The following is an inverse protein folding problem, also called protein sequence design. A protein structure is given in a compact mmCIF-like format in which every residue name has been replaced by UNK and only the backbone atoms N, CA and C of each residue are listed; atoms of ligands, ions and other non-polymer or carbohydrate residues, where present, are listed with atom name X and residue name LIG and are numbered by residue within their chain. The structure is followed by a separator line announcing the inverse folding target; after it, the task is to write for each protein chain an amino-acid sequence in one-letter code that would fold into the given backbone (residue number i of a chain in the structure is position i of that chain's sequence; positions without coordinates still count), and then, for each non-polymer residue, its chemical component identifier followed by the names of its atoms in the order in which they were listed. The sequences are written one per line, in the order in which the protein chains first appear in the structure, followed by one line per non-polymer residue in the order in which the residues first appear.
data_IF_960252041458
#
_entry.id   IF_960252041458
#
_cell.length_a   1.000
_cell.length_b   1.000
_cell.length_c   1.000
_cell.angle_alpha   90.00
_cell.angle_beta   90.00
_cell.angle_gamma   90.00
#
_symmetry.space_group_name_H-M   'P 1'
#
loop_
_entity.id
_entity.type
_entity.pdbx_description
1 polymer ?
#
# COMPACT_ATOMS: atom_id res chain seq x y z
N UNK A 1 -10.88 50.48 -65.22
CA UNK A 1 -10.51 49.36 -63.62
C UNK A 1 -12.30 49.44 -63.59
N UNK A 2 -13.39 48.40 -64.21
CA UNK A 2 -14.73 47.93 -63.70
C UNK A 2 -15.35 46.95 -63.71
N UNK A 3 -14.12 46.39 -64.69
CA UNK A 3 -14.75 44.73 -64.84
C UNK A 3 -14.02 43.39 -63.94
N UNK A 4 -12.59 43.94 -63.49
CA UNK A 4 -12.04 42.85 -62.56
C UNK A 4 -12.88 42.88 -61.38
N UNK A 5 -12.94 43.66 -60.83
CA UNK A 5 -13.54 43.91 -59.65
C UNK A 5 -15.53 43.22 -59.49
N UNK A 6 -16.09 43.24 -60.85
CA UNK A 6 -16.79 42.32 -60.95
C UNK A 6 -16.55 40.49 -60.54
N UNK A 7 -15.78 40.13 -61.69
CA UNK A 7 -15.44 38.45 -61.21
C UNK A 7 -15.05 38.15 -59.84
N UNK A 8 -14.21 39.41 -59.16
CA UNK A 8 -13.65 38.46 -58.36
C UNK A 8 -14.64 38.56 -56.67
N UNK A 9 -15.74 39.15 -57.08
CA UNK A 9 -16.71 39.15 -55.83
C UNK A 9 -18.15 38.16 -56.65
N UNK A 10 -18.26 38.07 -57.58
CA UNK A 10 -18.82 36.80 -58.27
C UNK A 10 -18.29 35.32 -57.67
N UNK A 11 -17.02 34.82 -58.16
CA UNK A 11 -16.36 33.73 -57.70
C UNK A 11 -16.30 33.69 -56.11
N UNK A 12 -15.81 34.66 -55.47
CA UNK A 12 -16.53 34.69 -53.89
C UNK A 12 -17.85 34.02 -52.97
N UNK A 13 -18.57 34.53 -54.27
CA UNK A 13 -19.98 34.27 -53.38
C UNK A 13 -20.50 33.11 -53.86
N UNK A 14 -19.77 32.54 -55.10
CA UNK A 14 -20.04 30.99 -55.68
C UNK A 14 -19.28 29.64 -54.65
N UNK A 15 -18.26 30.38 -53.92
CA UNK A 15 -17.13 29.60 -53.10
C UNK A 15 -17.99 29.51 -51.88
N UNK A 16 -18.58 30.65 -50.96
CA UNK A 16 -19.18 30.38 -49.77
C UNK A 16 -20.56 29.85 -49.97
N UNK A 17 -21.36 30.10 -51.24
CA UNK A 17 -22.45 29.30 -51.37
C UNK A 17 -22.29 27.56 -51.47
N UNK A 18 -21.35 27.67 -51.87
CA UNK A 18 -20.51 25.68 -51.90
C UNK A 18 -20.08 25.09 -50.62
N UNK A 19 -20.01 26.00 -50.15
CA UNK A 19 -19.14 26.21 -48.28
C UNK A 19 -20.07 25.97 -47.09
N UNK A 20 -21.41 26.44 -47.57
CA UNK A 20 -22.06 26.90 -46.50
C UNK A 20 -23.81 26.31 -46.09
N UNK A 21 -24.27 24.99 -47.14
CA UNK A 21 -25.29 24.49 -47.10
C UNK A 21 -24.74 22.68 -46.76
N UNK A 22 -24.42 22.54 -45.83
CA UNK A 22 -25.01 21.41 -45.63
C UNK A 22 -26.26 21.30 -45.50
N UNK A 23 -27.02 20.67 -46.23
CA UNK A 23 -28.07 20.60 -46.03
C UNK A 23 -28.81 20.22 -44.56
N UNK A 24 -30.03 20.87 -44.11
CA UNK A 24 -30.44 20.68 -42.61
C UNK A 24 -30.73 18.85 -42.41
N UNK A 25 -30.89 18.08 -43.74
CA UNK A 25 -30.79 16.59 -43.74
C UNK A 25 -29.40 16.12 -43.20
N UNK A 26 -28.53 16.97 -43.73
CA UNK A 26 -27.14 16.36 -43.76
C UNK A 26 -26.32 16.68 -42.14
N UNK A 27 -27.06 17.74 -41.86
CA UNK A 27 -26.76 18.71 -40.05
C UNK A 27 -27.54 17.47 -39.45
N UNK A 28 -28.88 17.03 -39.68
CA UNK A 28 -29.25 16.22 -38.78
C UNK A 28 -28.77 14.72 -38.78
N UNK A 29 -28.47 14.14 -39.89
CA UNK A 29 -27.35 13.22 -39.81
C UNK A 29 -26.22 13.16 -39.15
N UNK A 30 -25.27 13.89 -39.39
CA UNK A 30 -24.55 14.14 -38.88
C UNK A 30 -24.31 14.57 -37.20
N UNK A 31 -25.48 15.44 -36.81
CA UNK A 31 -25.81 15.21 -35.52
C UNK A 31 -26.37 13.82 -34.83
N UNK A 32 -27.00 12.88 -35.37
CA UNK A 32 -27.22 11.69 -34.92
C UNK A 32 -25.98 11.11 -34.97
N UNK A 33 -25.40 10.94 -36.31
CA UNK A 33 -24.25 10.02 -35.97
C UNK A 33 -23.19 10.71 -34.45
N UNK A 34 -23.19 11.84 -34.48
CA UNK A 34 -22.41 12.31 -33.22
C UNK A 34 -23.07 11.70 -31.75
N UNK A 35 -24.28 12.20 -31.53
CA UNK A 35 -24.80 11.67 -30.32
C UNK A 35 -24.49 10.18 -30.69
N UNK A 36 -25.12 9.06 -31.40
CA UNK A 36 -25.09 7.69 -31.69
C UNK A 36 -23.09 7.49 -31.26
N UNK A 37 -22.26 7.57 -31.80
CA UNK A 37 -20.91 8.01 -31.21
C UNK A 37 -20.45 7.89 -29.56
N UNK A 38 -21.31 9.43 -29.24
CA UNK A 38 -21.26 9.83 -27.79
C UNK A 38 -21.95 8.23 -27.21
N UNK A 39 -23.07 8.12 -27.12
CA UNK A 39 -23.71 6.97 -26.75
C UNK A 39 -23.17 5.53 -26.39
N UNK A 40 -22.23 5.23 -28.03
CA UNK A 40 -21.65 4.25 -28.19
C UNK A 40 -19.96 4.06 -26.97
N UNK A 41 -19.32 5.50 -27.33
CA UNK A 41 -18.14 5.70 -26.32
C UNK A 41 -18.72 5.80 -24.73
N UNK A 42 -19.92 6.18 -24.33
CA UNK A 42 -20.74 6.44 -23.22
C UNK A 42 -20.68 4.77 -22.34
N UNK A 43 -21.30 3.75 -23.29
CA UNK A 43 -21.74 2.29 -22.84
C UNK A 43 -20.50 1.74 -23.03
N UNK A 44 -19.39 2.07 -23.98
CA UNK A 44 -17.90 1.51 -23.72
C UNK A 44 -16.94 1.86 -22.58
N UNK A 45 -17.24 3.23 -22.24
CA UNK A 45 -16.58 3.58 -21.33
C UNK A 45 -16.90 2.58 -19.53
N UNK A 46 -18.85 2.70 -19.60
CA UNK A 46 -19.26 2.15 -18.47
C UNK A 46 -18.65 0.44 -18.39
N UNK A 47 -18.53 0.19 -19.52
CA UNK A 47 -18.74 -1.42 -19.22
C UNK A 47 -16.47 -1.72 -18.73
N UNK A 48 -15.80 -0.53 -19.47
CA UNK A 48 -14.05 -0.28 -19.07
C UNK A 48 -14.44 -0.73 -17.63
N UNK A 49 -15.28 0.58 -16.98
CA UNK A 49 -15.61 0.80 -15.42
C UNK A 49 -15.65 -0.37 -14.51
N UNK A 50 -16.73 -0.68 -15.36
CA UNK A 50 -16.85 -2.36 -14.71
C UNK A 50 -16.59 -3.93 -14.57
N UNK A 51 -15.69 -3.61 -15.23
CA UNK A 51 -14.34 -4.20 -15.71
C UNK A 51 -13.42 -4.25 -14.67
N UNK A 52 -12.96 -2.78 -14.18
CA UNK A 52 -12.14 -2.46 -13.60
C UNK A 52 -12.62 -3.12 -12.10
N UNK A 53 -13.72 -2.31 -11.66
CA UNK A 53 -13.91 -2.94 -10.38
C UNK A 53 -13.88 -4.39 -9.96
N UNK A 54 -14.24 -5.25 -10.91
CA UNK A 54 -14.37 -6.45 -10.85
C UNK A 54 -12.87 -7.24 -10.42
N UNK A 55 -12.31 -6.53 -11.37
CA UNK A 55 -10.35 -6.51 -11.03
C UNK A 55 -9.77 -5.83 -10.00
N UNK A 56 -10.49 -5.10 -9.48
CA UNK A 56 -9.80 -4.37 -8.62
C UNK A 56 -10.83 -5.36 -7.44
N UNK A 57 -11.90 -5.67 -7.36
CA UNK A 57 -12.53 -6.59 -6.01
C UNK A 57 -11.96 -8.00 -6.47
N UNK A 58 -11.09 -8.89 -7.13
CA UNK A 58 -11.00 -9.68 -7.36
C UNK A 58 -9.26 -9.97 -6.84
N UNK A 59 -8.65 -8.65 -6.59
CA UNK A 59 -7.52 -8.43 -5.82
C UNK A 59 -8.01 -8.67 -4.39
N UNK A 60 -8.40 -7.40 -4.03
CA UNK A 60 -9.12 -7.48 -2.67
C UNK A 60 -8.95 -8.92 -1.97
N UNK A 61 -9.83 -9.68 -2.48
CA UNK A 61 -10.44 -10.94 -2.24
C UNK A 61 -9.64 -12.14 -2.35
N UNK A 62 -8.51 -11.92 -3.49
CA UNK A 62 -7.46 -12.93 -3.69
C UNK A 62 -6.24 -12.46 -2.71
N UNK A 63 -5.96 -11.41 -2.70
CA UNK A 63 -5.18 -10.47 -0.88
C UNK A 63 -5.30 -11.11 -0.19
N UNK A 64 -6.82 -11.07 0.82
CA UNK A 64 -7.19 -11.30 1.99
C UNK A 64 -7.26 -12.82 2.45
N UNK A 65 -7.47 -13.70 1.04
CA UNK A 65 -7.31 -15.49 1.45
C UNK A 65 -6.32 -15.76 1.00
N UNK A 66 -5.56 -15.20 0.23
CA UNK A 66 -4.28 -15.74 0.04
C UNK A 66 -3.05 -15.01 1.01
N UNK A 67 -2.68 -13.90 1.39
CA UNK A 67 -1.77 -13.41 1.80
C UNK A 67 -2.00 -12.57 3.03
N UNK A 68 -3.22 -12.63 3.52
CA UNK A 68 -3.68 -12.22 4.71
C UNK A 68 -4.32 -12.88 5.60
N UNK A 69 -5.02 -14.18 5.37
CA UNK A 69 -5.63 -15.43 6.03
C UNK A 69 -4.57 -16.18 6.44
N UNK A 70 -4.34 -15.50 7.81
CA UNK A 70 -3.14 -16.50 8.57
C UNK A 70 -3.19 -17.64 9.51
N UNK A 71 -2.81 -18.86 9.32
CA UNK A 71 -3.13 -20.11 9.89
C UNK A 71 -2.14 -20.02 11.08
N UNK A 72 -1.26 -18.82 11.59
CA UNK A 72 0.05 -18.63 12.20
C UNK A 72 -0.28 -19.88 13.35
N UNK A 73 0.66 -20.95 13.66
CA UNK A 73 1.39 -21.47 14.57
C UNK A 73 2.48 -21.26 14.82
N UNK A 74 1.93 -20.78 16.36
CA UNK A 74 3.13 -19.85 16.97
C UNK A 74 4.17 -20.88 17.74
N UNK A 75 4.01 -22.17 17.63
CA UNK A 75 4.65 -23.25 17.99
C UNK A 75 5.23 -24.43 17.28
N UNK A 76 5.19 -23.98 15.81
CA UNK A 76 5.67 -24.72 14.57
C UNK A 76 6.37 -23.89 13.52
N UNK A 77 7.73 -23.55 13.54
CA UNK A 77 8.27 -22.90 13.36
C UNK A 77 8.85 -23.54 11.72
N UNK A 78 8.18 -24.73 11.60
CA UNK A 78 8.49 -25.51 9.79
C UNK A 78 6.67 -25.16 9.35
N UNK A 79 5.84 -24.85 10.22
CA UNK A 79 4.38 -24.64 9.85
C UNK A 79 4.55 -22.98 9.10
N UNK A 80 5.29 -22.43 10.30
CA UNK A 80 4.96 -21.07 10.04
C UNK A 80 6.09 -20.72 8.80
N UNK A 81 7.38 -20.71 8.51
CA UNK A 81 8.02 -20.93 6.94
C UNK A 81 7.32 -21.33 6.09
N UNK A 82 6.61 -22.23 6.07
CA UNK A 82 5.58 -23.00 4.96
C UNK A 82 4.32 -21.88 4.39
N UNK A 83 3.73 -21.63 5.73
CA UNK A 83 2.76 -20.48 5.25
C UNK A 83 3.40 -19.12 5.22
N UNK A 84 4.15 -18.48 5.21
CA UNK A 84 5.25 -17.68 5.13
C UNK A 84 5.30 -17.61 3.43
N UNK A 85 5.90 -18.47 3.16
CA UNK A 85 6.22 -18.77 1.73
C UNK A 85 4.78 -18.82 0.60
N UNK A 86 4.27 -19.85 1.35
CA UNK A 86 2.81 -19.40 1.06
C UNK A 86 2.44 -17.99 0.72
N UNK A 87 1.72 -17.25 1.42
CA UNK A 87 1.54 -15.65 1.57
C UNK A 87 2.04 -15.31 0.44
N UNK A 88 3.72 -15.24 0.78
CA UNK A 88 4.45 -14.55 -0.29
C UNK A 88 4.25 -14.62 -1.72
N UNK A 89 3.98 -15.57 -2.29
CA UNK A 89 3.94 -16.09 -3.60
C UNK A 89 2.46 -15.35 -3.73
N UNK A 90 1.04 -16.16 -2.65
CA UNK A 90 -0.35 -15.24 -3.17
C UNK A 90 -0.10 -14.13 -3.02
N UNK A 91 0.78 -13.30 -2.90
CA UNK A 91 0.59 -11.58 -2.94
C UNK A 91 1.30 -11.24 -4.23
N UNK A 92 2.06 -12.00 -4.52
CA UNK A 92 2.97 -11.78 -6.02
C UNK A 92 1.95 -12.52 -7.08
N UNK A 93 1.33 -13.22 -6.85
CA UNK A 93 0.80 -13.86 -7.33
C UNK A 93 -0.71 -13.04 -7.54
N UNK A 94 -1.61 -12.52 -6.78
CA UNK A 94 -2.64 -11.55 -6.40
C UNK A 94 -2.20 -10.19 -7.53
N UNK A 95 -1.02 -9.38 -7.19
CA UNK A 95 -0.92 -8.03 -7.46
C UNK A 95 -0.40 -8.53 -9.00
N UNK A 96 0.15 -9.43 -9.91
CA UNK A 96 0.31 -10.05 -11.20
C UNK A 96 -0.77 -9.80 -12.08
N UNK A 97 -1.65 -10.69 -11.63
CA UNK A 97 -3.13 -10.80 -11.70
C UNK A 97 -3.69 -9.72 -12.19
N UNK A 98 -3.80 -8.82 -11.12
CA UNK A 98 -4.55 -7.42 -11.02
C UNK A 98 -3.65 -6.63 -12.39
N UNK A 99 -2.47 -6.61 -12.77
CA UNK A 99 -1.63 -5.67 -13.26
C UNK A 99 -1.65 -5.94 -14.85
N UNK A 100 -1.89 -7.68 -14.94
CA UNK A 100 -2.32 -8.41 -15.97
C UNK A 100 -3.86 -8.08 -16.51
N UNK A 101 -4.41 -7.52 -16.27
CA UNK A 101 -6.08 -7.24 -15.98
C UNK A 101 -6.02 -5.66 -16.45
N UNK A 102 -4.94 -4.72 -15.83
CA UNK A 102 -5.12 -3.68 -15.96
C UNK A 102 -4.80 -2.75 -17.66
N UNK A 103 -3.66 -3.35 -17.94
CA UNK A 103 -3.00 -3.09 -19.27
C UNK A 103 -4.11 -3.28 -20.30
N UNK A 104 -4.80 -3.82 -19.97
CA UNK A 104 -5.72 -4.22 -21.04
C UNK A 104 -7.04 -2.74 -21.06
N UNK A 105 -6.93 -1.67 -20.30
CA UNK A 105 -7.76 -0.91 -20.51
C UNK A 105 -7.46 0.09 -19.75
N UNK A 106 -7.54 1.52 -20.21
CA UNK A 106 -6.84 2.96 -20.02
C UNK A 106 -7.46 3.07 -19.04
N UNK A 107 -7.45 3.73 -17.68
CA UNK A 107 -8.06 4.31 -16.53
C UNK A 107 -7.94 5.65 -16.53
N UNK A 108 -9.33 6.33 -16.85
CA UNK A 108 -9.58 7.72 -17.21
C UNK A 108 -10.21 8.48 -16.17
N UNK A 109 -11.29 7.74 -15.71
CA UNK A 109 -11.84 8.19 -14.36
C UNK A 109 -10.63 8.51 -12.89
N UNK A 110 -11.53 9.81 -12.44
CA UNK A 110 -10.52 10.27 -11.11
C UNK A 110 -10.79 8.58 -9.48
N UNK A 111 -11.78 8.34 -9.73
CA UNK A 111 -11.94 7.45 -8.10
C UNK A 111 -11.47 6.12 -8.69
N UNK A 112 -11.45 5.58 -10.08
CA UNK A 112 -10.43 4.28 -9.76
C UNK A 112 -9.19 4.21 -10.78
N UNK A 113 -8.39 6.06 -10.68
CA UNK A 113 -7.24 5.96 -10.42
C UNK A 113 -6.88 5.89 -9.29
N UNK A 114 -7.78 6.62 -8.08
CA UNK A 114 -7.18 6.56 -6.79
C UNK A 114 -7.42 5.11 -6.26
N UNK A 115 -8.53 4.14 -6.76
CA UNK A 115 -8.57 2.44 -6.40
C UNK A 115 -6.98 1.94 -6.77
N UNK A 116 -7.23 2.60 -8.03
CA UNK A 116 -5.54 1.58 -8.51
C UNK A 116 -4.18 2.27 -7.74
N UNK A 117 -4.21 3.82 -7.48
CA UNK A 117 -3.38 3.77 -6.37
C UNK A 117 -2.97 2.99 -4.92
N UNK A 118 -4.18 3.59 -5.09
CA UNK A 118 -4.36 2.67 -3.71
C UNK A 118 -4.01 0.93 -3.78
N UNK A 119 -4.24 0.41 -4.49
CA UNK A 119 -3.83 -0.79 -4.75
C UNK A 119 -2.75 -1.25 -4.86
N UNK A 120 -1.68 -0.21 -5.61
CA UNK A 120 -0.24 -0.44 -5.78
C UNK A 120 0.58 0.23 -4.35
N UNK A 121 -0.08 0.92 -3.44
CA UNK A 121 0.41 1.47 -2.44
C UNK A 121 0.21 0.16 -1.42
N UNK A 122 -1.28 -0.50 -1.30
CA UNK A 122 -1.49 -1.72 -0.26
C UNK A 122 0.39 -2.76 -1.00
N UNK A 123 0.16 -3.13 -2.02
CA UNK A 123 1.58 -4.17 -2.31
C UNK A 123 2.68 -3.84 -2.48
N UNK A 124 3.08 -2.54 -2.30
CA UNK A 124 4.09 -1.95 -1.74
C UNK A 124 4.81 -2.26 -0.32
N UNK A 125 3.46 -1.56 0.85
CA UNK A 125 3.87 -1.93 1.45
C UNK A 125 3.90 -3.72 2.26
N UNK A 126 2.79 -3.98 1.71
CA UNK A 126 2.90 -6.04 1.94
C UNK A 126 4.05 -6.33 1.20
N UNK A 127 4.90 -6.22 0.33
CA UNK A 127 6.10 -6.33 -0.46
C UNK A 127 7.09 -6.35 0.52
N UNK A 128 7.37 -4.83 0.91
CA UNK A 128 8.41 -4.59 1.50
C UNK A 128 8.27 -5.53 2.94
N UNK A 129 6.96 -5.76 3.44
CA UNK A 129 7.06 -6.55 4.61
C UNK A 129 7.91 -7.91 4.43
N UNK A 130 7.49 -8.61 3.43
CA UNK A 130 7.00 -10.27 3.02
C UNK A 130 8.76 -10.35 2.53
N UNK A 131 9.46 -9.26 2.04
CA UNK A 131 10.72 -9.05 1.90
C UNK A 131 12.04 -9.08 2.80
N UNK A 132 11.85 -8.07 3.87
CA UNK A 132 12.42 -8.01 5.34
C UNK A 132 12.01 -9.74 5.65
N UNK A 133 11.26 -10.57 5.75
CA UNK A 133 10.37 -11.48 6.70
C UNK A 133 11.58 -12.46 6.53
N UNK A 134 11.49 -12.30 4.87
CA UNK A 134 12.28 -13.30 3.58
C UNK A 134 13.61 -13.63 4.06
N UNK A 135 14.16 -12.01 4.50
CA UNK A 135 15.93 -12.04 4.35
C UNK A 135 16.45 -12.39 5.93
N UNK A 136 15.17 -12.26 6.81
CA UNK A 136 15.30 -12.67 8.42
C UNK A 136 15.41 -14.39 7.83
N UNK A 137 14.16 -14.84 7.32
CA UNK A 137 14.22 -16.25 7.67
C UNK A 137 15.10 -17.15 6.55
N UNK A 138 15.52 -16.46 6.03
CA UNK A 138 16.97 -16.84 5.10
C UNK A 138 18.47 -17.15 5.69
N UNK A 139 18.41 -16.79 6.84
CA UNK A 139 20.02 -16.63 7.69
C UNK A 139 20.08 -17.39 8.56
N UNK A 140 20.91 -18.57 7.90
CA UNK A 140 21.07 -19.61 8.28
C UNK A 140 21.49 -20.10 10.16
N UNK A 141 20.50 -20.88 10.64
CA UNK A 141 20.57 -21.12 12.26
C UNK A 141 20.56 -20.04 13.25
N UNK A 142 19.79 -18.69 12.86
CA UNK A 142 18.89 -17.38 12.79
C UNK A 142 18.02 -18.20 14.04
N UNK A 143 17.77 -17.93 15.81
CA UNK A 143 16.81 -18.54 16.23
C UNK A 143 15.61 -17.72 16.06
N UNK A 144 14.15 -18.98 16.12
CA UNK A 144 12.77 -18.51 15.59
C UNK A 144 12.76 -17.24 17.00
N UNK A 145 13.14 -16.97 17.75
CA UNK A 145 12.48 -16.42 18.80
C UNK A 145 13.31 -14.67 18.39
N UNK A 146 14.57 -14.93 17.81
CA UNK A 146 15.02 -13.50 17.01
C UNK A 146 14.05 -12.89 16.35
N UNK A 147 13.78 -13.86 15.06
CA UNK A 147 13.29 -13.68 13.91
C UNK A 147 11.54 -13.05 14.47
N UNK A 148 11.03 -13.65 15.82
CA UNK A 148 9.78 -13.35 16.24
C UNK A 148 10.10 -12.08 16.51
N UNK A 149 11.04 -11.72 17.29
CA UNK A 149 11.43 -10.54 18.11
C UNK A 149 11.68 -9.19 16.93
N UNK A 150 12.17 -9.40 15.76
CA UNK A 150 12.42 -8.58 14.60
C UNK A 150 11.50 -8.51 13.85
N UNK A 151 10.84 -9.23 13.84
CA UNK A 151 8.79 -8.93 12.90
C UNK A 151 8.17 -8.15 13.88
N UNK A 152 8.16 -8.68 15.24
CA UNK A 152 6.75 -7.76 16.08
C UNK A 152 7.80 -6.29 15.58
N UNK A 153 8.63 -5.63 15.89
CA UNK A 153 8.86 -4.64 15.57
C UNK A 153 8.64 -4.20 13.72
N UNK A 154 9.09 -5.02 12.96
CA UNK A 154 8.59 -4.70 11.71
C UNK A 154 7.01 -4.51 11.54
N UNK A 155 6.14 -5.65 12.44
CA UNK A 155 4.87 -5.11 12.14
C UNK A 155 4.22 -3.85 12.84
N UNK A 156 4.85 -3.84 13.83
CA UNK A 156 4.54 -2.28 14.16
C UNK A 156 4.57 -1.01 13.17
N UNK A 157 5.68 -0.84 12.41
CA UNK A 157 5.92 0.18 11.63
C UNK A 157 5.06 0.11 10.51
N UNK A 158 5.13 -1.49 9.92
CA UNK A 158 4.01 -2.30 8.76
C UNK A 158 2.87 -1.52 9.10
N UNK A 159 1.63 -2.18 10.58
CA UNK A 159 0.34 -1.58 10.74
C UNK A 159 0.32 -0.79 10.62
N UNK A 160 1.49 0.64 11.37
CA UNK A 160 1.01 2.05 11.25
C UNK A 160 1.03 2.40 10.16
N UNK A 161 1.84 1.86 9.62
CA UNK A 161 1.94 2.23 7.69
C UNK A 161 0.62 2.28 7.00
N UNK A 162 -0.20 0.73 7.35
CA UNK A 162 -1.34 0.88 6.81
C UNK A 162 -2.44 1.40 7.30
N UNK A 163 -2.59 1.52 8.55
CA UNK A 163 -3.88 2.30 9.18
C UNK A 163 -3.65 3.70 8.49
N UNK A 164 -2.59 4.28 8.39
CA UNK A 164 -2.28 5.57 7.61
C UNK A 164 -2.40 5.56 6.26
N UNK A 165 -2.68 4.56 5.86
CA UNK A 165 -2.77 4.04 3.87
C UNK A 165 -4.30 4.08 4.11
N UNK A 166 -4.86 3.37 4.96
CA UNK A 166 -6.25 3.28 5.39
C UNK A 166 -7.01 5.00 5.28
N UNK A 167 -6.43 6.04 6.21
CA UNK A 167 -6.46 7.21 6.22
C UNK A 167 -6.98 8.28 5.15
N UNK A 168 -5.78 8.11 4.55
CA UNK A 168 -5.38 8.78 3.35
C UNK A 168 -6.02 8.29 1.79
N UNK A 169 -7.24 7.08 1.56
CA UNK A 169 -7.95 6.83 0.69
C UNK A 169 -9.36 7.00 1.54
N UNK A 170 -9.78 7.57 2.62
CA UNK A 170 -10.73 7.14 3.64
C UNK A 170 -11.81 8.22 2.83
N UNK A 171 -11.67 8.59 1.48
CA UNK A 171 -12.70 10.22 1.09
C UNK A 171 -12.96 8.70 -0.19
N UNK A 172 -12.77 8.07 -0.33
CA UNK A 172 -12.73 6.73 -1.07
C UNK A 172 -13.81 5.98 -0.40
N UNK A 173 -15.15 6.03 -0.35
CA UNK A 173 -16.15 4.99 0.35
C UNK A 173 -15.89 3.93 -0.16
N UNK A 174 -15.43 2.99 0.36
CA UNK A 174 -15.38 1.68 0.26
C UNK A 174 -16.51 1.04 0.20
N UNK A 175 -17.34 1.34 0.97
CA UNK A 175 -18.77 0.74 0.77
C UNK A 175 -19.41 1.42 -0.28
N UNK A 176 -19.71 1.99 -0.46
CA UNK A 176 -20.52 2.73 -2.29
C UNK A 176 -19.68 2.59 -3.47
N UNK A 177 -18.28 2.09 -3.45
CA UNK A 177 -18.01 1.72 -4.27
C UNK A 177 -17.91 -0.05 -5.06
N UNK A 178 -17.97 -1.01 -3.71
CA UNK A 178 -17.66 -2.55 -3.50
C UNK A 178 -18.87 -2.69 -2.91
N UNK A 179 -18.84 -4.12 -2.52
CA UNK A 179 -19.95 -4.84 -2.07
C UNK A 179 -18.96 -4.80 -0.65
N UNK A 180 -20.66 -5.22 0.40
CA UNK A 180 -19.68 -5.39 1.75
C UNK A 180 -18.84 -6.22 2.07
N UNK A 181 -18.77 -7.09 1.35
CA UNK A 181 -17.89 -8.40 1.82
C UNK A 181 -16.10 -7.98 1.20
N UNK A 182 -16.72 -7.06 0.13
CA UNK A 182 -14.92 -6.82 -0.45
C UNK A 182 -14.71 -5.55 0.55
N UNK A 183 -15.85 -4.29 1.24
CA UNK A 183 -15.26 -3.60 1.93
C UNK A 183 -14.64 -4.19 3.23
N UNK A 184 -15.29 -5.48 3.57
CA UNK A 184 -14.89 -6.13 4.85
C UNK A 184 -13.53 -6.51 4.47
N UNK A 185 -13.05 -7.28 2.90
CA UNK A 185 -11.69 -7.07 2.72
C UNK A 185 -10.85 -6.52 3.08
N UNK A 186 -11.00 -5.47 2.35
CA UNK A 186 -10.30 -4.13 2.60
C UNK A 186 -9.80 -3.46 3.89
N UNK A 187 -11.11 -3.75 4.62
CA UNK A 187 -10.63 -3.39 6.04
C UNK A 187 -9.79 -4.08 6.59
N UNK A 188 -10.22 -5.76 6.78
CA UNK A 188 -9.03 -6.49 7.17
C UNK A 188 -7.37 -6.19 6.46
N UNK A 189 -7.25 -5.82 5.19
CA UNK A 189 -6.12 -5.93 4.61
C UNK A 189 -5.59 -4.43 5.39
N UNK A 190 -6.25 -3.06 5.59
CA UNK A 190 -5.72 -2.20 6.35
C UNK A 190 -5.37 -2.73 7.79
N UNK A 191 -6.44 -3.33 8.76
CA UNK A 191 -6.10 -3.16 10.25
C UNK A 191 -5.63 -4.99 10.13
N UNK A 192 -5.24 -5.38 9.48
CA UNK A 192 -4.81 -7.03 9.73
C UNK A 192 -5.90 -7.74 10.33
N UNK A 193 -7.32 -7.44 10.21
CA UNK A 193 -8.48 -7.85 10.86
C UNK A 193 -8.59 -8.03 12.57
N UNK A 194 -7.63 -6.68 13.59
CA UNK A 194 -7.68 -6.39 14.51
C UNK A 194 -6.21 -6.07 15.50
N UNK A 195 -5.12 -6.18 14.36
CA UNK A 195 -4.09 -5.99 15.07
C UNK A 195 -3.50 -4.64 15.88
N UNK A 196 -3.63 -4.58 16.79
CA UNK A 196 -3.27 -3.64 18.21
C UNK A 196 -1.57 -3.74 17.93
N UNK A 197 -1.56 -2.28 17.08
CA UNK A 197 0.27 -1.79 16.91
C UNK A 197 1.06 -1.82 18.57
N UNK A 198 -0.14 -1.03 19.76
CA UNK A 198 0.28 -0.77 20.66
C UNK A 198 0.67 -2.36 21.77
N UNK A 199 -0.24 -3.15 21.55
CA UNK A 199 0.18 -4.50 21.85
C UNK A 199 1.63 -5.15 20.82
N UNK A 200 1.59 -5.48 19.90
CA UNK A 200 2.80 -5.47 19.08
C UNK A 200 4.02 -4.98 19.49
N UNK A 201 3.83 -3.55 19.62
CA UNK A 201 5.04 -2.77 20.16
C UNK A 201 5.57 -3.41 21.45
N UNK A 202 4.56 -4.03 22.17
CA UNK A 202 5.07 -3.65 23.82
C UNK A 202 5.74 -5.43 24.05
N UNK A 203 5.64 -6.27 23.20
CA UNK A 203 5.62 -7.52 22.60
C UNK A 203 7.15 -7.58 22.63
N UNK A 204 7.14 -6.61 21.62
CA UNK A 204 8.56 -6.27 21.05
C UNK A 204 9.61 -5.84 22.21
N UNK A 205 9.41 -4.75 22.83
CA UNK A 205 10.03 -4.20 23.78
C UNK A 205 9.91 -5.05 25.25
N UNK A 206 9.29 -5.86 25.63
CA UNK A 206 9.43 -7.54 26.58
C UNK A 206 10.57 -7.73 25.83
N UNK A 207 10.51 -8.24 25.22
CA UNK A 207 11.62 -9.53 23.81
C UNK A 207 12.89 -8.83 24.43
N UNK A 208 13.15 -7.24 24.31
CA UNK A 208 14.31 -6.37 24.48
C UNK A 208 15.45 -7.37 25.54
N UNK A 209 16.95 -6.87 26.28
CA UNK A 209 17.97 -7.72 26.93
C UNK A 209 17.68 -8.95 27.84
N UNK A 210 16.95 -9.78 26.87
CA UNK A 210 16.68 -11.05 27.12
C UNK A 210 18.01 -12.01 27.39
N UNK A 211 19.11 -11.77 26.94
CA UNK A 211 20.30 -12.13 26.52
C UNK A 211 20.15 -12.99 24.86
N UNK A 212 19.00 -13.40 24.34
CA UNK A 212 18.90 -14.29 23.17
C UNK A 212 18.86 -12.87 21.93
N UNK A 213 20.74 -12.30 21.44
CA UNK A 213 20.50 -11.81 20.69
C UNK A 213 21.29 -12.32 19.27
N UNK A 214 21.41 -12.25 18.05
CA UNK A 214 22.27 -12.63 16.98
C UNK A 214 23.46 -12.45 17.20
N UNK A 215 24.36 -13.58 17.19
CA UNK A 215 25.87 -13.90 17.15
C UNK A 215 26.39 -12.74 16.37
N UNK A 216 27.60 -12.60 16.60
CA UNK A 216 28.47 -11.49 16.01
C UNK A 216 28.39 -11.85 14.20
N UNK A 217 28.33 -12.98 13.89
CA UNK A 217 28.38 -13.70 12.42
C UNK A 217 26.80 -12.99 11.75
N UNK A 218 25.93 -13.51 12.51
CA UNK A 218 24.44 -13.31 12.02
C UNK A 218 24.01 -12.11 11.83
N UNK A 219 24.72 -11.11 12.99
CA UNK A 219 24.48 -9.42 13.55
C UNK A 219 24.79 -8.75 11.86
N UNK A 220 25.82 -9.47 11.02
CA UNK A 220 26.33 -9.15 9.96
C UNK A 220 25.39 -9.45 8.71
N UNK A 221 24.69 -9.94 8.63
CA UNK A 221 23.74 -10.53 8.04
C UNK A 221 22.15 -10.01 8.04
N UNK A 222 21.64 -9.60 9.01
CA UNK A 222 20.76 -8.94 8.88
C UNK A 222 20.50 -8.13 8.31
N UNK A 223 19.30 -8.10 7.73
CA UNK A 223 18.47 -7.14 7.12
C UNK A 223 18.02 -5.57 8.33
N UNK A 224 18.64 -4.60 8.26
CA UNK A 224 18.36 -3.26 8.69
C UNK A 224 17.12 -3.10 8.69
N UNK A 225 16.62 -2.77 9.81
CA UNK A 225 15.38 -2.22 10.37
C UNK A 225 15.63 -0.64 9.80
N UNK A 226 14.57 -0.08 8.96
CA UNK A 226 14.44 0.78 7.90
C UNK A 226 13.54 1.50 7.13
N UNK A 227 13.46 2.99 7.85
CA UNK A 227 12.06 3.28 7.86
C UNK A 227 11.86 4.20 6.24
N UNK A 228 12.74 3.88 5.70
CA UNK A 228 12.41 4.61 4.00
C UNK A 228 12.20 3.01 3.95
N UNK A 229 11.68 1.81 4.06
CA UNK A 229 10.82 1.31 3.50
C UNK A 229 9.32 1.58 3.04
N UNK A 230 8.87 2.70 4.19
CA UNK A 230 7.45 3.25 4.22
C UNK A 230 7.98 4.22 3.72
N UNK A 231 8.49 5.40 3.91
CA UNK A 231 8.91 6.98 3.40
C UNK A 231 7.96 6.89 2.55
N UNK A 232 7.35 6.34 1.08
CA UNK A 232 6.72 6.65 0.37
C UNK A 232 5.03 6.86 0.26
N UNK A 233 4.71 6.06 1.49
CA UNK A 233 3.38 6.08 1.72
C UNK A 233 2.63 7.24 2.35
N UNK A 234 2.68 8.19 1.31
CA UNK A 234 1.99 9.76 1.32
C UNK A 234 0.96 10.26 1.35
N UNK A 235 0.09 10.94 2.33
CA UNK A 235 -1.24 11.25 2.87
C UNK A 235 -1.67 12.84 3.18
N UNK A 236 -2.60 13.17 2.24
CA UNK A 236 -3.06 14.19 2.26
C UNK A 236 -3.44 15.26 3.71
N UNK A 237 -3.23 14.39 4.74
CA UNK A 237 -3.16 15.44 5.82
C UNK A 237 -2.08 15.34 6.58
N UNK A 238 -1.01 14.62 5.90
CA UNK A 238 0.81 13.91 6.22
C UNK A 238 1.40 14.29 5.26
N UNK A 239 1.35 14.79 4.02
CA UNK A 239 2.46 15.60 3.49
C UNK A 239 3.80 15.85 3.88
N UNK A 240 3.36 16.30 5.17
CA UNK A 240 4.40 16.95 6.04
C UNK A 240 5.50 15.44 6.48
N UNK A 241 7.12 15.85 5.52
CA UNK A 241 7.87 15.14 6.02
C UNK A 241 9.11 15.69 7.16
N UNK A 242 9.81 14.94 7.87
CA UNK A 242 10.64 15.54 8.50
C UNK A 242 12.14 15.25 7.86
N UNK A 243 12.91 16.30 8.34
CA UNK A 243 14.22 15.72 7.53
C UNK A 243 15.33 14.94 8.58
N UNK A 244 15.64 14.12 7.49
CA UNK A 244 16.61 12.76 7.97
C UNK A 244 17.31 13.36 9.49
N UNK A 245 18.32 14.24 9.41
CA UNK A 245 18.57 14.83 10.63
C UNK A 245 17.66 14.93 12.49
N UNK A 246 16.30 15.48 11.86
CA UNK A 246 15.95 15.46 12.99
C UNK A 246 15.52 13.97 13.05
N UNK A 247 14.82 12.88 12.01
CA UNK A 247 14.77 11.86 12.45
C UNK A 247 15.50 10.85 13.11
N UNK A 248 17.23 10.44 12.78
CA UNK A 248 18.22 10.61 12.66
C UNK A 248 18.01 10.08 14.29
N UNK A 249 18.03 12.00 15.05
CA UNK A 249 18.22 11.86 16.43
C UNK A 249 17.31 11.66 17.17
N UNK A 250 16.08 11.31 16.73
CA UNK A 250 14.97 10.19 17.42
C UNK A 250 15.05 8.86 17.31
N UNK A 251 15.76 8.63 16.37
CA UNK A 251 16.49 7.08 15.95
C UNK A 251 17.79 6.78 17.20
N UNK A 252 18.47 7.59 17.20
CA UNK A 252 19.92 7.43 18.16
C UNK A 252 19.18 7.25 19.43
N UNK A 253 18.22 7.83 20.08
CA UNK A 253 17.73 7.61 21.31
C UNK A 253 17.25 6.37 21.51
N UNK A 254 16.21 6.29 20.58
CA UNK A 254 15.53 4.64 20.88
C UNK A 254 16.46 3.60 20.60
N UNK A 255 17.63 3.84 19.71
CA UNK A 255 18.67 2.69 19.50
C UNK A 255 19.48 2.38 20.52
N UNK A 256 19.30 3.69 21.59
CA UNK A 256 19.93 3.48 22.75
C UNK A 256 19.96 2.35 23.54
N UNK A 257 17.92 2.45 23.81
CA UNK A 257 17.16 1.04 24.15
C UNK A 257 17.41 -0.34 23.63
N UNK A 258 17.74 -0.06 22.36
CA UNK A 258 17.58 -1.23 21.63
C UNK A 258 18.70 -2.03 21.48
N UNK A 259 18.70 -3.44 21.55
CA UNK A 259 19.56 -4.70 21.46
C UNK A 259 19.79 -4.43 20.08
N UNK A 260 21.19 -5.24 19.78
CA UNK A 260 22.63 -4.98 18.69
C UNK A 260 21.82 -5.01 17.58
N UNK A 261 21.00 -6.38 17.33
CA UNK A 261 20.12 -6.94 16.05
C UNK A 261 18.64 -6.43 16.01
N UNK A 262 18.33 -5.16 16.82
CA UNK A 262 17.13 -4.63 16.77
C UNK A 262 16.60 -3.03 16.50
N UNK A 263 18.40 -2.83 16.19
CA UNK A 263 18.34 -0.99 16.09
C UNK A 263 18.05 -1.36 14.70
N UNK A 264 17.57 0.18 14.79
CA UNK A 264 17.12 1.29 13.37
C UNK A 264 18.09 1.83 12.75
N UNK A 265 18.10 1.47 11.33
CA UNK A 265 19.10 2.38 10.57
C UNK A 265 18.71 3.58 10.35
N UNK A 266 19.57 4.86 10.33
CA UNK A 266 19.34 5.96 9.85
C UNK A 266 18.73 5.69 8.38
N UNK A 267 17.95 6.94 8.38
CA UNK A 267 17.46 7.12 7.20
C UNK A 267 18.36 8.49 6.11
N UNK A 268 18.22 8.21 5.12
CA UNK A 268 18.98 9.50 4.39
C UNK A 268 18.41 10.58 3.71
N UNK A 269 16.73 10.70 3.22
CA UNK A 269 16.38 11.35 2.75
C UNK A 269 15.18 12.10 4.22
N UNK A 270 14.10 12.77 3.97
CA UNK A 270 13.26 13.24 4.52
C UNK A 270 12.14 12.25 4.45
N UNK A 271 11.33 11.77 5.69
CA UNK A 271 10.80 10.68 5.94
C UNK A 271 9.12 11.47 6.60
N UNK A 272 8.16 10.68 6.05
CA UNK A 272 6.95 10.95 6.56
C UNK A 272 6.77 11.63 8.26
N UNK A 273 6.09 12.51 8.48
CA UNK A 273 5.79 12.45 9.70
C UNK A 273 4.91 11.53 10.97
N UNK A 274 4.54 10.55 10.02
CA UNK A 274 3.60 9.93 11.24
C UNK A 274 4.83 8.51 11.80
N UNK A 275 5.81 8.41 10.80
CA UNK A 275 6.88 7.49 11.14
C UNK A 275 7.81 8.44 12.28
N UNK A 276 8.20 9.60 12.22
CA UNK A 276 8.34 10.28 13.73
C UNK A 276 7.64 10.13 14.54
N UNK A 277 5.80 9.86 14.53
CA UNK A 277 5.24 9.56 15.99
C UNK A 277 5.73 8.59 16.18
N UNK A 278 5.94 7.72 15.26
CA UNK A 278 5.77 6.56 15.87
C UNK A 278 7.10 5.65 16.50
N UNK A 279 8.39 6.45 15.91
CA UNK A 279 9.60 6.27 16.75
C UNK A 279 9.64 6.53 17.98
N UNK A 280 8.64 8.16 18.35
CA UNK A 280 8.64 8.79 19.23
C UNK A 280 7.59 7.58 20.60
N UNK A 281 6.73 7.37 19.97
CA UNK A 281 5.75 6.29 21.20
C UNK A 281 6.35 4.70 21.50
N UNK A 282 7.53 4.40 20.02
CA UNK A 282 8.76 3.80 20.61
C UNK A 282 9.17 4.07 21.66
N UNK A 283 9.98 4.59 21.67
CA UNK A 283 10.41 5.15 22.64
C UNK A 283 9.68 5.54 24.28
N UNK A 284 9.03 6.18 23.75
CA UNK A 284 8.01 6.35 25.29
C UNK A 284 7.43 5.13 26.03
N UNK A 285 7.28 3.91 24.95
CA UNK A 285 7.02 2.76 25.65
C UNK A 285 8.17 1.85 26.54
N UNK A 286 9.57 2.24 25.99
CA UNK A 286 10.66 1.81 26.77
C UNK A 286 10.78 2.16 28.26
N UNK A 287 10.23 3.16 28.64
CA UNK A 287 10.21 3.72 30.30
C UNK A 287 8.72 2.48 30.78
N UNK A 288 7.99 1.82 30.07
CA UNK A 288 7.54 0.60 31.03
C UNK A 288 7.89 -0.93 30.43
N UNK A 289 9.26 -1.05 29.95
CA UNK A 289 9.82 -2.45 29.41
C UNK A 289 9.75 -3.11 30.46
N UNK A 290 9.86 -3.02 32.02
CA UNK A 290 9.79 -3.83 32.99
C UNK A 290 8.45 -4.53 33.36
N UNK A 291 7.03 -3.87 33.02
CA UNK A 291 6.16 -4.04 33.04
C UNK A 291 5.53 -5.28 31.70
N UNK A 292 5.86 -4.78 31.01
CA UNK A 292 5.91 -5.59 29.25
C UNK A 292 6.88 -6.68 29.50
N UNK A 293 8.29 -6.80 30.50
CA UNK A 293 9.03 -7.97 30.57
C UNK A 293 8.03 -9.43 31.65
N UNK A 294 7.17 -8.66 32.51
CA UNK A 294 6.27 -9.46 33.39
C UNK A 294 5.29 -10.06 32.65
N UNK A 295 4.35 -9.24 31.78
CA UNK A 295 3.39 -9.59 31.36
C UNK A 295 3.75 -10.60 30.63
N UNK A 296 4.61 -10.37 29.73
CA UNK A 296 5.08 -11.82 28.98
C UNK A 296 5.90 -12.82 29.30
N UNK A 297 6.64 -12.99 30.63
CA UNK A 297 6.63 -14.13 31.36
C UNK A 297 5.41 -15.04 31.62
N UNK A 298 4.48 -13.83 32.08
CA UNK A 298 2.95 -14.76 33.06
C UNK A 298 2.33 -15.38 31.62
N UNK A 299 2.59 -14.68 30.50
CA UNK A 299 1.97 -15.31 29.28
C UNK A 299 2.54 -16.77 29.00
N UNK A 300 4.00 -16.61 28.82
CA UNK A 300 4.69 -17.51 28.79
C UNK A 300 4.58 -18.79 29.55
N UNK A 301 3.90 -18.45 30.47
CA UNK A 301 4.04 -19.82 32.02
C UNK A 301 2.57 -20.01 31.77
N UNK A 302 1.69 -19.23 30.98
CA UNK A 302 -0.01 -20.05 30.89
C UNK A 302 -0.10 -20.66 29.92
N UNK A 303 0.96 -20.85 28.63
CA UNK A 303 0.69 -20.93 27.36
C UNK A 303 1.59 -22.22 27.36
N UNK A 304 1.95 -22.97 28.65
CA UNK A 304 2.65 -24.29 28.86
C UNK A 304 1.89 -24.92 29.56
#
# INVERSE_FOLDING_TARGET
MKKLQLLGSTLLCSTLLLTGCQSHEDKVKEEKKQEAKKKADKKKQQKIEKDYREHAKTFFEDMYKGAHASNIKIDDPDGDNKDFRRRDKELKKAYKKYKDGMDKYPIKDTENKQIDQFIKDVYQVDKANHDYESKLRDIKGLDPKIIRKLMLQEYYYYDFTMLILGKKYESLDFEDLFDKKTSGYISTIITDGNNNPQNTMANFIGRQGEGKEATKDQLKQLPKMSLDRYSKVVTDKSDETKSADRINKAIDEVNKHLDKDSKIAHVKDSVNSHLYTAIGAEDEMFEYQDEYKEKLKQAEAQGK
#
